data_IF_281016084408
#
_entry.id   IF_281016084408
#
_cell.length_a   1.000
_cell.length_b   1.000
_cell.length_c   1.000
_cell.angle_alpha   90.00
_cell.angle_beta   90.00
_cell.angle_gamma   90.00
#
_symmetry.space_group_name_H-M   'P 1'
#
loop_
_entity.id
_entity.type
_entity.pdbx_description
1 polymer ?
#
# COMPACT_ATOMS: atom_id res chain seq x y z
N UNK A 1 6.77 -25.07 -24.94
CA UNK A 1 6.35 -25.45 -23.38
C UNK A 1 6.00 -24.57 -22.30
N UNK A 2 5.39 -23.26 -23.17
CA UNK A 2 4.81 -22.10 -22.22
C UNK A 2 3.54 -22.12 -22.48
N UNK A 3 2.71 -23.23 -22.70
CA UNK A 3 1.19 -23.08 -23.13
C UNK A 3 0.12 -22.79 -21.74
N UNK A 4 -0.45 -22.00 -21.92
CA UNK A 4 -1.45 -22.03 -21.13
C UNK A 4 -1.97 -23.15 -20.93
N UNK A 5 -2.89 -23.71 -19.52
CA UNK A 5 -3.70 -24.53 -19.47
C UNK A 5 -4.93 -24.15 -19.86
N UNK A 6 -5.95 -24.64 -20.24
CA UNK A 6 -7.79 -24.41 -20.12
C UNK A 6 -8.25 -23.02 -19.34
N UNK A 7 -7.76 -23.69 -17.91
CA UNK A 7 -8.33 -22.97 -16.73
C UNK A 7 -7.18 -21.83 -16.52
N UNK A 8 -6.31 -21.30 -16.56
CA UNK A 8 -5.69 -20.17 -16.87
C UNK A 8 -6.09 -19.33 -18.11
N UNK A 9 -6.30 -20.00 -19.05
CA UNK A 9 -7.17 -19.31 -20.01
C UNK A 9 -8.50 -18.59 -19.33
N UNK A 10 -9.39 -19.48 -19.06
CA UNK A 10 -10.37 -19.09 -18.60
C UNK A 10 -10.37 -17.73 -17.50
N UNK A 11 -9.17 -18.38 -16.49
CA UNK A 11 -9.04 -17.35 -15.19
C UNK A 11 -8.34 -15.80 -15.88
N UNK A 12 -7.69 -15.77 -17.34
CA UNK A 12 -7.76 -14.44 -17.93
C UNK A 12 -9.03 -13.95 -18.36
N UNK A 13 -9.77 -14.95 -18.90
CA UNK A 13 -11.27 -14.16 -19.64
C UNK A 13 -12.28 -13.83 -18.47
N UNK A 14 -11.97 -14.42 -17.36
CA UNK A 14 -13.35 -13.86 -16.66
C UNK A 14 -13.09 -12.77 -16.34
N UNK A 15 -12.80 -11.36 -16.42
CA UNK A 15 -13.13 -9.62 -16.29
C UNK A 15 -13.25 -9.09 -17.50
N UNK A 16 -13.34 -8.01 -17.45
CA UNK A 16 -14.19 -7.11 -18.48
C UNK A 16 -13.03 -6.64 -19.54
N UNK A 17 -11.90 -6.90 -18.94
CA UNK A 17 -10.51 -6.32 -19.79
C UNK A 17 -9.89 -7.49 -20.56
N UNK A 18 -10.76 -8.93 -20.45
CA UNK A 18 -10.25 -10.23 -21.03
C UNK A 18 -9.36 -9.96 -22.39
N UNK A 19 -10.46 -9.96 -23.50
CA UNK A 19 -9.69 -9.75 -24.69
C UNK A 19 -8.00 -9.32 -25.17
N UNK A 20 -7.95 -8.07 -24.66
CA UNK A 20 -6.93 -7.00 -24.81
C UNK A 20 -5.99 -7.77 -23.47
N UNK A 21 -6.16 -8.65 -22.73
CA UNK A 21 -5.16 -9.02 -21.89
C UNK A 21 -4.50 -10.40 -22.43
N UNK A 22 -5.71 -11.37 -22.85
CA UNK A 22 -5.20 -12.24 -23.80
C UNK A 22 -4.26 -11.91 -24.88
N UNK A 23 -4.63 -11.16 -25.64
CA UNK A 23 -3.86 -10.85 -26.57
C UNK A 23 -2.11 -10.33 -26.39
N UNK A 24 -2.13 -9.54 -25.16
CA UNK A 24 -1.25 -9.34 -24.84
C UNK A 24 -0.18 -10.18 -23.90
N UNK A 25 -0.66 -11.18 -23.17
CA UNK A 25 0.00 -12.63 -23.00
C UNK A 25 0.79 -13.35 -24.35
N UNK A 26 -0.64 -13.43 -25.30
CA UNK A 26 -0.03 -14.28 -26.48
C UNK A 26 1.34 -13.47 -26.85
N UNK A 27 1.13 -12.18 -27.28
CA UNK A 27 2.45 -11.19 -27.82
C UNK A 27 3.66 -11.64 -26.11
N UNK A 28 3.44 -11.35 -25.42
CA UNK A 28 4.79 -11.07 -23.76
C UNK A 28 4.65 -12.46 -23.09
N UNK A 29 4.08 -13.55 -23.24
CA UNK A 29 4.03 -14.49 -22.40
C UNK A 29 5.76 -15.44 -22.98
N UNK A 30 6.40 -15.42 -23.49
CA UNK A 30 7.51 -15.93 -24.38
C UNK A 30 8.87 -14.98 -23.37
N UNK A 31 8.36 -13.81 -24.00
CA UNK A 31 9.57 -12.86 -23.50
C UNK A 31 9.47 -12.68 -22.05
N UNK A 32 7.97 -12.62 -21.22
CA UNK A 32 8.24 -12.32 -19.61
C UNK A 32 8.92 -14.23 -19.26
N UNK A 33 8.52 -15.05 -19.68
CA UNK A 33 8.74 -15.85 -19.21
C UNK A 33 10.53 -16.83 -19.32
N UNK A 34 11.01 -15.82 -20.58
CA UNK A 34 12.31 -16.51 -21.19
C UNK A 34 13.08 -15.26 -20.69
N UNK A 35 13.09 -14.41 -20.80
CA UNK A 35 13.97 -12.87 -20.37
C UNK A 35 13.95 -12.12 -19.76
N UNK A 36 12.68 -12.24 -18.55
CA UNK A 36 12.02 -12.22 -16.96
C UNK A 36 12.18 -13.13 -16.26
N UNK A 37 12.08 -14.15 -16.58
CA UNK A 37 12.13 -15.14 -15.49
C UNK A 37 11.25 -15.32 -14.63
N UNK A 38 9.90 -15.09 -15.04
CA UNK A 38 8.50 -14.90 -14.59
C UNK A 38 8.00 -16.72 -14.96
N UNK A 39 6.99 -17.00 -14.34
CA UNK A 39 6.33 -18.13 -14.64
C UNK A 39 5.37 -18.41 -15.27
N UNK A 40 4.43 -19.19 -16.21
CA UNK A 40 3.20 -18.72 -16.76
C UNK A 40 2.37 -18.19 -15.29
N UNK A 41 2.60 -19.05 -14.35
CA UNK A 41 1.26 -18.79 -13.20
C UNK A 41 1.56 -16.70 -12.95
N UNK A 42 2.39 -16.80 -13.03
CA UNK A 42 2.54 -15.31 -12.55
C UNK A 42 2.46 -14.57 -13.50
N UNK A 43 2.42 -14.78 -14.91
CA UNK A 43 2.05 -14.21 -15.95
C UNK A 43 0.40 -14.11 -15.89
N UNK A 44 -0.14 -15.49 -15.41
CA UNK A 44 -1.60 -15.38 -15.29
C UNK A 44 -2.25 -14.53 -14.30
N UNK A 45 -1.37 -14.63 -13.47
CA UNK A 45 -1.67 -13.56 -11.96
C UNK A 45 -1.54 -11.83 -12.21
N UNK A 46 -0.85 -11.69 -12.93
CA UNK A 46 -0.72 -10.28 -13.52
C UNK A 46 -1.90 -9.96 -14.65
N UNK A 47 -2.67 -10.87 -15.58
CA UNK A 47 -3.37 -10.79 -16.79
C UNK A 47 -4.82 -10.90 -16.29
N UNK A 48 -5.22 -11.17 -15.09
CA UNK A 48 -6.05 -11.64 -14.53
C UNK A 48 -7.09 -10.40 -13.72
N UNK A 49 -6.37 -9.73 -13.70
CA UNK A 49 -7.71 -8.24 -13.51
C UNK A 49 -7.91 -7.02 -14.58
N UNK A 50 -8.92 -6.16 -13.80
CA UNK A 50 -8.82 -5.19 -15.04
C UNK A 50 -7.48 -3.96 -15.39
N UNK A 51 -7.55 -4.12 -15.98
CA UNK A 51 -6.01 -3.11 -15.97
C UNK A 51 -5.11 -3.78 -16.68
N UNK A 52 -4.82 -5.24 -16.93
CA UNK A 52 -4.06 -6.70 -17.50
C UNK A 52 -2.91 -6.09 -17.97
N UNK A 53 -3.39 -5.37 -19.25
CA UNK A 53 -2.70 -5.00 -20.64
C UNK A 53 -1.94 -3.92 -20.15
N UNK A 54 -1.77 -3.00 -19.59
CA UNK A 54 -0.86 -2.01 -19.41
C UNK A 54 -0.27 -2.77 -18.33
N UNK A 55 -0.56 -3.03 -17.42
CA UNK A 55 -0.17 -3.89 -16.27
C UNK A 55 1.07 -4.85 -17.04
N UNK A 56 1.16 -6.14 -17.58
CA UNK A 56 1.91 -6.57 -18.69
C UNK A 56 3.14 -5.99 -19.46
N UNK A 57 2.60 -4.93 -19.93
CA UNK A 57 3.53 -4.24 -20.57
C UNK A 57 4.31 -3.54 -19.79
N UNK A 58 3.88 -2.80 -18.51
CA UNK A 58 5.05 -2.22 -17.52
C UNK A 58 5.81 -2.97 -17.00
N UNK A 59 5.22 -4.64 -16.55
CA UNK A 59 5.99 -5.14 -15.99
C UNK A 59 7.45 -5.63 -17.27
N UNK A 60 7.02 -5.97 -18.72
CA UNK A 60 8.21 -6.21 -19.59
C UNK A 60 9.10 -5.02 -19.52
N UNK A 61 8.46 -3.31 -19.18
CA UNK A 61 9.70 -2.72 -18.93
C UNK A 61 10.25 -2.51 -18.14
N UNK A 62 9.80 -2.69 -17.03
CA UNK A 62 10.43 -2.65 -15.88
C UNK A 62 10.66 -3.41 -14.54
N UNK A 63 10.66 -4.41 -14.77
CA UNK A 63 11.27 -5.86 -14.53
C UNK A 63 12.63 -6.16 -14.19
N UNK A 64 13.22 -5.93 -15.39
CA UNK A 64 14.74 -5.81 -15.48
C UNK A 64 15.45 -4.53 -14.94
N UNK A 65 14.43 -3.62 -14.79
CA UNK A 65 15.11 -2.28 -14.23
C UNK A 65 14.95 -2.77 -12.80
N UNK A 66 13.79 -2.75 -12.05
CA UNK A 66 13.76 -2.88 -10.73
C UNK A 66 14.20 -4.04 -9.89
N UNK A 67 14.60 -5.27 -10.86
CA UNK A 67 15.42 -6.27 -9.80
C UNK A 67 16.59 -6.05 -10.32
N UNK A 68 17.50 -4.98 -10.02
CA UNK A 68 19.08 -4.05 -10.32
C UNK A 68 18.63 -3.53 -9.25
N UNK A 69 20.14 -2.98 -9.10
CA UNK A 69 20.60 -2.52 -8.21
C UNK A 69 19.96 -0.75 -8.87
N UNK A 70 19.96 0.63 -8.20
CA UNK A 70 19.77 0.31 -6.71
C UNK A 70 18.51 -0.14 -6.47
N UNK A 71 17.53 -0.62 -7.18
CA UNK A 71 16.25 -1.08 -6.56
C UNK A 71 16.39 -2.51 -6.01
N UNK A 72 16.72 -3.73 -6.33
CA UNK A 72 17.33 -4.58 -5.53
C UNK A 72 15.66 -5.90 -5.42
N UNK A 73 14.71 -5.43 -6.24
CA UNK A 73 12.95 -6.25 -5.86
C UNK A 73 13.80 -7.66 -6.68
N UNK A 74 12.93 -8.33 -5.89
CA UNK A 74 12.21 -9.56 -6.65
C UNK A 74 11.69 -9.80 -7.46
N UNK A 75 11.57 -11.07 -8.60
CA UNK A 75 10.43 -11.16 -9.39
C UNK A 75 8.82 -11.05 -9.18
N UNK A 76 8.79 -11.86 -7.70
CA UNK A 76 7.82 -12.17 -6.82
C UNK A 76 7.77 -10.68 -6.10
N UNK A 77 8.19 -9.96 -5.89
CA UNK A 77 7.44 -8.46 -5.92
C UNK A 77 7.31 -7.62 -6.46
N UNK A 78 7.67 -7.65 -7.59
CA UNK A 78 7.24 -6.73 -8.81
C UNK A 78 5.95 -7.68 -9.43
N UNK A 79 5.67 -8.84 -9.54
CA UNK A 79 4.47 -9.88 -9.61
C UNK A 79 3.34 -8.98 -8.69
N UNK A 80 3.60 -9.56 -7.07
CA UNK A 80 2.96 -8.53 -6.51
C UNK A 80 1.96 -7.17 -6.75
N UNK A 81 2.48 -6.46 -6.91
CA UNK A 81 2.46 -5.14 -7.18
C UNK A 81 1.48 -5.26 -8.37
N UNK A 82 2.06 -5.74 -9.13
CA UNK A 82 1.87 -5.82 -10.81
C UNK A 82 0.15 -6.45 -11.18
N UNK A 83 -0.38 -7.36 -9.65
CA UNK A 83 -1.59 -8.25 -9.63
C UNK A 83 -2.73 -7.74 -9.66
N UNK A 84 -3.24 -6.16 -9.53
CA UNK A 84 -3.91 -5.41 -8.29
C UNK A 84 -4.35 -4.07 -9.85
N UNK A 85 -5.63 -3.87 -9.28
CA UNK A 85 -5.43 -2.52 -10.35
C UNK A 85 -4.81 -1.40 -9.91
N UNK A 86 -4.70 -0.73 -11.18
CA UNK A 86 -3.71 0.51 -10.72
C UNK A 86 -2.16 -0.24 -10.84
N UNK A 87 -1.67 -1.41 -11.23
CA UNK A 87 -0.56 -1.76 -11.18
C UNK A 87 0.45 -1.28 -11.90
N UNK A 88 0.21 -0.45 -13.09
CA UNK A 88 1.00 0.72 -14.05
C UNK A 88 1.53 1.73 -13.09
N UNK A 89 0.30 2.21 -12.65
CA UNK A 89 0.64 3.30 -12.11
C UNK A 89 1.61 3.29 -10.59
N UNK A 90 1.57 2.31 -9.79
CA UNK A 90 1.75 1.75 -8.78
C UNK A 90 3.35 1.54 -8.96
N UNK A 91 3.70 0.59 -10.31
CA UNK A 91 5.22 0.02 -11.02
C UNK A 91 5.49 1.19 -11.06
N UNK A 92 5.36 2.32 -11.83
CA UNK A 92 6.02 3.48 -12.02
C UNK A 92 5.98 4.46 -11.10
N UNK A 93 5.59 4.59 -9.74
CA UNK A 93 5.71 5.14 -8.45
C UNK A 93 6.29 4.50 -7.86
N UNK A 94 6.51 2.79 -7.43
CA UNK A 94 7.97 2.26 -6.84
C UNK A 94 9.42 2.53 -7.77
N UNK A 95 9.10 3.00 -9.13
CA UNK A 95 10.47 3.02 -9.78
C UNK A 95 10.72 4.44 -9.45
N UNK A 96 10.25 5.62 -9.36
CA UNK A 96 10.33 6.47 -9.05
C UNK A 96 10.92 6.93 -7.33
N UNK A 97 9.47 6.23 -6.29
CA UNK A 97 10.17 6.75 -5.30
C UNK A 97 11.09 5.96 -4.38
N UNK A 98 11.27 4.40 -5.02
CA UNK A 98 12.05 3.19 -4.00
C UNK A 98 13.14 3.89 -3.60
N UNK A 99 13.96 4.33 -4.89
CA UNK A 99 15.39 5.23 -3.77
C UNK A 99 15.64 5.66 -3.34
N UNK A 100 14.87 7.34 -2.92
CA UNK A 100 14.21 8.12 -2.37
C UNK A 100 13.84 7.73 -0.98
N UNK A 101 12.76 6.96 -0.96
CA UNK A 101 12.34 6.21 0.28
C UNK A 101 13.26 5.21 1.19
N UNK A 102 13.92 4.56 0.44
CA UNK A 102 15.31 3.80 1.13
C UNK A 102 16.65 4.52 1.41
N UNK A 103 17.13 5.58 0.52
CA UNK A 103 18.53 6.02 0.71
C UNK A 103 18.00 7.11 1.79
N UNK A 104 16.67 8.08 1.63
CA UNK A 104 16.41 9.21 2.69
C UNK A 104 15.84 8.91 3.71
N UNK A 105 15.26 8.17 3.41
CA UNK A 105 14.03 7.80 4.82
C UNK A 105 14.07 6.68 5.29
N UNK A 106 15.63 5.65 4.95
CA UNK A 106 15.36 4.41 5.76
C UNK A 106 14.21 3.29 5.72
N UNK A 107 13.57 3.41 4.79
CA UNK A 107 12.70 2.32 4.15
C UNK A 107 13.40 1.22 3.73
N UNK A 108 12.80 -0.05 3.88
CA UNK A 108 13.22 -1.32 3.42
C UNK A 108 12.52 -1.43 1.86
N UNK A 109 13.18 -2.10 0.90
CA UNK A 109 12.35 -2.19 -0.17
C UNK A 109 11.17 -2.85 0.16
N UNK A 110 11.10 -4.07 0.95
CA UNK A 110 9.87 -5.06 1.30
C UNK A 110 9.05 -3.58 1.75
N UNK A 111 8.99 -2.82 2.52
CA UNK A 111 8.21 -1.95 3.11
C UNK A 111 7.40 -0.68 2.13
N UNK A 112 8.49 -0.76 0.78
CA UNK A 112 8.10 0.17 0.14
C UNK A 112 6.94 -0.90 -0.89
N UNK A 113 7.62 -2.10 -1.28
CA UNK A 113 6.35 -2.87 -1.64
C UNK A 113 5.25 -3.13 -1.48
N UNK A 114 5.42 -3.80 0.13
CA UNK A 114 4.09 -3.63 1.10
C UNK A 114 3.22 -2.61 0.73
N UNK A 115 3.00 -1.24 0.83
CA UNK A 115 2.47 -0.37 0.19
C UNK A 115 1.79 -0.11 -1.12
N UNK A 116 2.59 -0.46 -2.24
CA UNK A 116 2.78 -0.30 -3.44
C UNK A 116 1.60 -1.29 -3.77
N UNK A 117 1.52 -2.91 -3.26
CA UNK A 117 0.60 -3.41 -3.36
C UNK A 117 -0.78 -3.74 -2.36
N UNK A 118 -1.18 -2.56 -2.47
CA UNK A 118 -2.38 -2.17 -1.90
C UNK A 118 -3.09 -1.58 -2.84
N UNK A 119 -4.58 -1.94 -2.77
CA UNK A 119 -5.63 -0.96 -3.94
C UNK A 119 -5.31 0.92 -3.47
N UNK A 120 -4.65 1.45 -4.47
CA UNK A 120 -4.38 2.72 -3.92
C UNK A 120 -3.03 2.86 -3.62
N UNK A 121 -2.08 1.97 -3.67
CA UNK A 121 -0.61 2.07 -3.20
C UNK A 121 0.27 3.01 -4.35
N UNK A 122 -0.30 3.15 -4.81
CA UNK A 122 0.63 4.84 -5.34
C UNK A 122 0.50 6.23 -5.00
N UNK A 123 -1.04 6.07 -4.57
CA UNK A 123 -1.55 7.60 -3.80
C UNK A 123 -1.29 7.19 -2.14
N UNK A 124 -0.63 6.31 -1.69
CA UNK A 124 0.09 5.69 -0.62
C UNK A 124 1.15 5.81 -0.20
N UNK A 125 1.82 5.62 -1.33
CA UNK A 125 3.41 5.89 -1.72
C UNK A 125 3.71 7.27 -1.33
N UNK A 126 2.78 7.99 -2.80
CA UNK A 126 3.47 9.41 -2.78
C UNK A 126 2.61 10.05 -1.41
N UNK A 127 2.35 9.69 -0.21
CA UNK A 127 1.81 10.32 1.04
C UNK A 127 3.00 9.93 1.63
N UNK A 128 3.46 8.86 1.92
CA UNK A 128 4.53 8.37 2.76
C UNK A 128 5.81 9.37 2.13
N UNK A 129 5.95 9.29 0.99
CA UNK A 129 7.21 10.43 0.61
C UNK A 129 7.08 11.69 1.39
N UNK A 130 5.86 12.45 1.09
CA UNK A 130 5.43 13.35 1.77
C UNK A 130 5.08 13.81 3.45
N UNK A 131 4.59 12.92 3.86
CA UNK A 131 4.39 13.17 5.28
C UNK A 131 5.50 12.26 6.36
N UNK A 132 6.35 11.26 5.63
CA UNK A 132 7.26 10.84 6.59
C UNK A 132 8.11 11.63 7.44
N UNK A 133 8.79 12.79 6.21
CA UNK A 133 9.90 13.32 7.22
C UNK A 133 9.33 14.49 8.08
N UNK A 134 7.56 14.43 8.13
CA UNK A 134 7.14 15.25 8.78
C UNK A 134 7.04 14.51 10.00
N UNK A 135 5.95 13.36 9.91
CA UNK A 135 5.55 12.81 10.85
C UNK A 135 6.61 11.80 12.14
N UNK A 136 7.85 11.67 11.60
CA UNK A 136 8.99 11.46 12.25
C UNK A 136 9.52 12.45 13.04
N UNK A 137 9.35 13.60 12.96
CA UNK A 137 9.31 15.20 13.35
C UNK A 137 8.75 15.06 14.70
N UNK A 138 9.40 16.10 15.95
CA UNK A 138 8.47 16.57 16.45
C UNK A 138 7.60 17.33 16.05
N UNK A 139 5.81 18.05 16.11
CA UNK A 139 5.32 17.52 17.71
C UNK A 139 4.70 15.80 17.57
N UNK A 140 5.18 14.97 16.75
CA UNK A 140 4.44 13.56 15.97
C UNK A 140 5.45 12.74 16.45
N UNK A 141 6.46 12.70 16.76
CA UNK A 141 7.12 11.62 16.62
C UNK A 141 7.30 9.90 16.46
N UNK A 142 6.57 9.88 15.21
CA UNK A 142 6.35 8.59 14.59
C UNK A 142 7.80 7.97 13.96
N UNK A 143 7.63 6.87 14.01
CA UNK A 143 8.50 5.99 13.82
C UNK A 143 8.44 5.52 12.25
N UNK A 144 9.42 5.22 11.46
CA UNK A 144 8.82 4.86 10.17
C UNK A 144 8.01 3.64 9.97
N UNK A 145 8.58 2.61 10.35
CA UNK A 145 7.53 1.79 10.89
C UNK A 145 6.23 1.84 10.76
N UNK A 146 6.08 2.58 12.14
CA UNK A 146 4.56 3.14 12.39
C UNK A 146 3.49 3.78 10.84
N UNK A 147 4.32 4.62 10.53
CA UNK A 147 4.13 5.71 9.11
C UNK A 147 4.06 4.19 7.82
N UNK A 148 4.67 3.19 8.11
CA UNK A 148 4.28 2.25 6.81
C UNK A 148 3.43 1.15 7.32
N UNK A 149 3.15 1.03 8.62
CA UNK A 149 1.92 0.54 9.18
C UNK A 149 0.62 1.15 8.79
N UNK A 150 0.39 1.88 8.78
CA UNK A 150 -0.69 2.96 8.41
C UNK A 150 -0.98 2.67 6.96
N UNK A 151 0.23 2.64 5.96
CA UNK A 151 0.36 3.34 4.71
C UNK A 151 0.04 2.19 4.26
N UNK A 152 0.63 1.07 4.45
CA UNK A 152 -0.24 -0.27 4.37
C UNK A 152 -1.55 -0.67 4.29
N UNK A 153 -2.58 0.05 4.53
CA UNK A 153 -3.91 -0.33 4.92
C UNK A 153 -5.07 0.01 3.63
N UNK A 154 -6.30 -0.55 3.27
CA UNK A 154 -6.85 0.42 2.34
C UNK A 154 -7.13 1.18 3.18
N UNK A 155 -7.11 2.46 2.20
CA UNK A 155 -7.38 3.39 2.89
C UNK A 155 -6.17 4.20 3.46
N UNK A 156 -4.64 3.75 3.53
CA UNK A 156 -3.86 4.13 4.07
C UNK A 156 -3.64 6.00 3.74
N UNK A 157 -3.49 6.50 2.58
CA UNK A 157 -3.53 7.99 2.08
C UNK A 157 -4.59 8.68 3.23
N UNK A 158 -5.67 8.56 3.24
CA UNK A 158 -6.95 9.23 4.11
C UNK A 158 -6.26 9.58 5.68
N UNK A 159 -6.18 7.65 5.81
CA UNK A 159 -5.48 7.51 7.52
C UNK A 159 -4.40 8.17 7.73
N UNK A 160 -3.14 8.74 6.81
CA UNK A 160 -2.11 8.95 7.25
C UNK A 160 -2.12 10.87 7.32
N UNK A 161 -2.99 11.09 6.34
CA UNK A 161 -3.62 12.74 6.19
C UNK A 161 -4.35 12.97 7.50
N UNK A 162 -4.96 12.20 7.91
CA UNK A 162 -6.21 12.49 9.45
C UNK A 162 -5.10 12.75 10.51
N UNK A 163 -4.06 11.09 10.25
CA UNK A 163 -3.31 11.28 11.54
C UNK A 163 -2.17 12.80 11.51
N UNK A 164 -2.01 13.20 10.65
CA UNK A 164 -1.14 14.27 10.30
C UNK A 164 -1.93 15.47 10.93
N UNK A 165 -3.11 15.52 10.62
CA UNK A 165 -3.75 16.46 11.70
C UNK A 165 -4.35 16.49 12.62
N UNK A 166 -4.32 15.43 13.24
CA UNK A 166 -5.00 15.04 14.65
C UNK A 166 -4.30 14.44 15.26
N UNK A 167 -3.11 13.89 15.19
CA UNK A 167 -2.35 13.42 16.22
C UNK A 167 -1.88 14.55 17.33
N UNK A 168 -1.41 15.74 16.59
CA UNK A 168 -0.98 16.40 18.12
C UNK A 168 -2.19 17.05 18.24
N UNK A 169 -3.39 17.24 18.07
CA UNK A 169 -4.32 17.56 19.10
C UNK A 169 -4.93 16.05 20.10
N UNK A 170 -5.06 14.90 19.51
CA UNK A 170 -5.35 13.52 20.81
C UNK A 170 -4.66 13.37 21.23
N UNK A 171 -3.02 13.41 21.61
CA UNK A 171 -2.10 13.67 22.35
C UNK A 171 -2.16 14.02 23.68
N UNK A 172 -2.86 15.35 23.19
CA UNK A 172 -2.95 16.82 24.57
C UNK A 172 -4.52 16.51 25.13
N UNK A 173 -4.18 16.94 26.46
CA UNK A 173 -5.88 17.14 26.95
C UNK A 173 -6.50 17.77 25.90
N UNK A 174 -7.94 17.53 26.51
CA UNK A 174 -8.68 16.60 27.20
C UNK A 174 -8.17 15.07 27.01
N UNK A 175 -7.95 14.95 25.52
CA UNK A 175 -7.99 13.36 24.59
C UNK A 175 -6.75 12.84 25.67
N UNK A 176 -5.46 13.23 25.57
CA UNK A 176 -4.14 12.16 26.32
C UNK A 176 -4.11 10.96 26.04
N UNK A 177 -4.02 10.59 24.60
CA UNK A 177 -3.67 9.60 23.86
C UNK A 177 -2.52 9.34 23.26
N UNK A 178 -2.05 8.22 23.64
CA UNK A 178 -0.15 8.51 23.29
C UNK A 178 0.01 8.19 21.72
N UNK A 179 0.42 8.66 20.96
CA UNK A 179 1.10 8.29 19.51
C UNK A 179 0.96 6.78 19.11
N UNK A 180 1.51 5.82 20.01
CA UNK A 180 0.56 4.00 19.60
C UNK A 180 -0.30 4.26 19.91
N UNK A 181 -1.27 4.57 20.54
CA UNK A 181 -2.78 4.09 20.40
C UNK A 181 -3.49 4.92 19.37
N UNK A 182 -2.67 6.26 18.70
CA UNK A 182 -3.40 6.83 17.86
C UNK A 182 -3.07 6.44 16.20
N UNK A 183 -1.76 5.28 16.39
CA UNK A 183 -1.47 4.83 15.24
C UNK A 183 -2.28 3.28 15.09
N UNK A 184 -2.74 2.68 16.44
CA UNK A 184 -3.46 1.20 16.94
C UNK A 184 -4.80 1.60 15.80
N UNK A 185 -5.14 2.90 16.28
CA UNK A 185 -6.71 3.39 15.62
C UNK A 185 -6.40 3.45 14.21
N UNK A 186 -5.25 3.93 14.09
CA UNK A 186 -5.44 4.40 12.25
C UNK A 186 -4.94 3.55 11.72
N UNK A 187 -4.56 2.13 11.74
CA UNK A 187 -4.12 1.05 11.22
C UNK A 187 -5.19 0.08 10.95
N UNK A 188 -6.77 0.50 11.26
CA UNK A 188 -7.93 -0.32 10.86
C UNK A 188 -8.44 0.19 9.93
N UNK A 189 -9.12 -1.13 9.25
CA UNK A 189 -10.24 -0.77 8.08
C UNK A 189 -10.70 0.86 8.47
N UNK A 190 -10.67 1.56 7.84
CA UNK A 190 -11.49 2.95 8.14
C UNK A 190 -11.06 3.83 9.45
N UNK A 191 -9.26 3.48 9.54
CA UNK A 191 -8.55 4.63 10.38
C UNK A 191 -9.06 5.68 10.64
N UNK A 192 -9.44 6.46 9.03
CA UNK A 192 -9.70 8.03 9.36
C UNK A 192 -11.40 8.03 10.20
N UNK A 193 -12.11 7.09 9.69
CA UNK A 193 -13.41 7.80 10.11
C UNK A 193 -13.18 7.09 11.66
N UNK A 194 -12.88 6.11 12.15
CA UNK A 194 -12.40 5.76 13.55
C UNK A 194 -11.71 7.00 14.38
N UNK A 195 -10.80 7.41 13.58
CA UNK A 195 -9.79 8.85 14.19
C UNK A 195 -10.77 10.45 14.79
N UNK A 196 -11.61 10.05 13.21
CA UNK A 196 -12.44 11.39 13.08
C UNK A 196 -13.57 11.56 14.30
N UNK A 197 -13.79 9.89 14.74
CA UNK A 197 -14.87 9.78 15.48
C UNK A 197 -14.59 10.23 16.94
N UNK A 198 -13.68 9.66 17.33
CA UNK A 198 -12.62 9.33 18.67
C UNK A 198 -12.48 11.05 18.67
N UNK A 199 -12.01 11.64 17.96
CA UNK A 199 -11.61 13.28 18.09
C UNK A 199 -13.13 14.33 18.23
N UNK A 200 -14.35 13.15 17.84
CA UNK A 200 -15.74 14.23 17.84
C UNK A 200 -16.48 13.71 19.36
N UNK A 201 -16.22 12.11 19.98
CA UNK A 201 -17.15 11.85 20.74
C UNK A 201 -16.09 12.45 21.83
N UNK A 202 -14.67 11.68 22.39
CA UNK A 202 -13.92 11.66 23.06
C UNK A 202 -14.20 12.41 24.10
N UNK A 203 -14.00 14.47 23.96
CA UNK A 203 -14.21 15.16 24.63
C UNK A 203 -15.81 14.79 25.65
N UNK A 204 -16.92 14.40 24.87
CA UNK A 204 -17.81 14.22 25.54
C UNK A 204 -18.17 13.33 26.37
N UNK A 205 -17.46 12.27 25.98
CA UNK A 205 -17.25 10.96 26.90
C UNK A 205 -16.85 10.50 28.02
N UNK A 206 -15.61 11.58 27.76
CA UNK A 206 -14.51 11.63 29.34
C UNK A 206 -14.90 12.45 30.33
N UNK A 207 -16.53 12.92 30.57
CA UNK A 207 -17.05 13.70 31.59
C UNK A 207 -16.85 12.99 32.92
N UNK A 208 -16.34 13.31 34.26
CA UNK A 208 -15.88 12.69 35.21
C UNK A 208 -17.48 12.60 35.72
N UNK A 209 -17.95 11.31 36.74
CA UNK A 209 -16.97 10.71 37.17
C UNK A 209 -16.65 9.04 36.05
N UNK A 210 -17.42 8.94 34.80
CA UNK A 210 -17.26 7.85 34.35
C UNK A 210 -17.10 7.75 33.30
N UNK A 211 -16.28 8.31 32.52
CA UNK A 211 -15.97 8.38 31.19
C UNK A 211 -14.49 7.39 30.77
N UNK A 212 -14.83 6.73 29.76
CA UNK A 212 -13.52 5.68 29.38
C UNK A 212 -12.38 6.33 29.92
N UNK A 213 -11.63 5.16 30.04
CA UNK A 213 -10.46 5.77 29.89
C UNK A 213 -9.47 5.34 28.17
N UNK A 214 -8.52 6.33 28.21
CA UNK A 214 -8.07 6.47 26.87
C UNK A 214 -8.04 4.70 26.04
N UNK A 215 -7.59 3.66 26.91
CA UNK A 215 -7.35 2.38 26.10
C UNK A 215 -8.70 1.69 26.00
N UNK A 216 -9.78 2.10 26.43
CA UNK A 216 -10.92 1.69 26.39
C UNK A 216 -11.51 2.25 24.89
N UNK A 217 -10.89 3.51 24.78
CA UNK A 217 -11.43 4.20 23.93
C UNK A 217 -10.56 3.70 22.48
N UNK A 218 -9.49 3.25 22.81
CA UNK A 218 -8.92 2.57 21.63
C UNK A 218 -9.21 0.94 21.48
N UNK A 219 -9.81 0.75 22.33
CA UNK A 219 -10.42 -1.33 22.49
C UNK A 219 -11.58 -0.95 21.86
N UNK A 220 -12.42 0.45 21.66
CA UNK A 220 -13.87 0.39 21.06
C UNK A 220 -13.68 1.09 19.25
N UNK A 221 -12.39 1.71 19.23
CA UNK A 221 -12.10 2.75 17.92
C UNK A 221 -11.51 1.31 16.68
N UNK A 222 -10.48 0.55 17.80
CA UNK A 222 -9.86 -0.58 17.25
C UNK A 222 -10.69 -2.22 16.71
N UNK A 223 -11.79 -1.76 16.73
CA UNK A 223 -12.71 -3.05 16.38
C UNK A 223 -13.48 -3.04 15.16
#
# INVERSE_FOLDING_TARGET
PYGLTPEQVVAIASHDGAKPALETVKRLLLVLCQECGLTPEQVVAIASHDGAKPALETVQRLLPVLCQPPYGLTPNQVVAIASHDGAKQALETVQRLLPVLCQDHGLTPGQVVAIADNIGGKQALETVQRLLPVLCKPPYGLTPEQVVTIANNIGGKPALETVQRLLPVLCRPPYGLTPEQVVTIANNIGGKPALETVHRLLPVLRKPPYGPTPEQVVAIASN
#
